data_IF_866292200425
#
_entry.id   IF_866292200425
#
_cell.length_a   1.000
_cell.length_b   1.000
_cell.length_c   1.000
_cell.angle_alpha   90.00
_cell.angle_beta   90.00
_cell.angle_gamma   90.00
#
_symmetry.space_group_name_H-M   'P 1'
#
loop_
_entity.id
_entity.type
_entity.pdbx_description
1 polymer ?
#
# COMPACT_ATOMS: atom_id res chain seq x y z
N UNK A 1 -4.11 18.72 27.59
CA UNK A 1 -2.62 17.79 27.28
C UNK A 1 -2.63 15.49 27.37
N UNK A 2 -3.41 15.37 28.12
CA UNK A 2 -4.10 14.01 28.33
C UNK A 2 -4.42 13.27 26.89
N UNK A 3 -5.94 13.74 26.21
CA UNK A 3 -6.10 13.56 25.20
C UNK A 3 -4.95 13.48 23.39
N UNK A 4 -4.24 14.41 23.68
CA UNK A 4 -3.58 14.27 22.65
C UNK A 4 -2.02 12.77 23.01
N UNK A 5 -2.06 12.76 24.16
CA UNK A 5 -1.21 11.52 24.80
C UNK A 5 -1.84 10.29 24.30
N UNK A 6 -3.58 10.12 24.46
CA UNK A 6 -4.30 9.14 24.14
C UNK A 6 -3.94 8.79 23.24
N UNK A 7 -4.24 9.94 22.19
CA UNK A 7 -4.55 9.90 20.51
C UNK A 7 -3.17 9.03 19.87
N UNK A 8 -1.90 9.80 20.64
CA UNK A 8 -0.53 9.20 19.72
C UNK A 8 -0.64 7.51 19.92
N UNK A 9 -0.77 7.49 21.81
CA UNK A 9 -0.64 5.67 22.17
C UNK A 9 -1.60 5.09 21.36
N UNK A 10 -2.41 5.28 20.97
CA UNK A 10 -3.75 4.60 20.11
C UNK A 10 -3.25 4.37 18.66
N UNK A 11 -3.08 5.22 18.25
CA UNK A 11 -2.22 5.34 16.95
C UNK A 11 -1.03 4.47 16.79
N UNK A 12 -0.48 4.20 17.81
CA UNK A 12 1.40 3.55 17.90
C UNK A 12 0.90 2.30 17.79
N UNK A 13 0.20 1.98 18.86
CA UNK A 13 -0.90 0.79 19.06
C UNK A 13 -1.70 0.40 17.42
N UNK A 14 -2.29 1.18 16.89
CA UNK A 14 -2.80 0.81 15.65
C UNK A 14 -1.69 0.41 14.52
N UNK A 15 -0.64 1.09 14.28
CA UNK A 15 0.57 0.76 13.34
C UNK A 15 0.59 -0.02 14.35
N UNK A 16 1.24 -0.67 15.10
CA UNK A 16 2.25 -1.80 15.55
C UNK A 16 1.13 -2.90 15.18
N UNK A 17 0.29 -2.81 15.39
CA UNK A 17 -0.89 -4.39 14.93
C UNK A 17 -0.61 -3.90 13.64
N UNK A 18 -1.06 -3.35 12.68
CA UNK A 18 -0.73 -3.39 11.55
C UNK A 18 0.66 -3.67 11.11
N UNK A 19 1.42 -3.79 11.47
CA UNK A 19 2.51 -4.20 11.09
C UNK A 19 2.74 -5.61 11.20
N UNK A 20 2.68 -6.12 12.67
CA UNK A 20 2.32 -7.73 12.87
C UNK A 20 1.13 -8.50 12.07
N UNK A 21 0.38 -7.72 11.74
CA UNK A 21 -0.64 -8.41 10.85
C UNK A 21 -0.09 -8.45 9.70
N UNK A 22 0.71 -7.85 9.09
CA UNK A 22 1.56 -8.02 7.35
C UNK A 22 2.41 -9.04 7.30
N UNK A 23 3.28 -8.54 8.52
CA UNK A 23 4.68 -9.34 8.74
C UNK A 23 4.65 -10.38 9.32
N UNK A 24 4.13 -10.67 10.32
CA UNK A 24 3.60 -12.16 10.94
C UNK A 24 3.32 -13.57 10.13
N UNK A 25 4.50 -14.35 10.25
CA UNK A 25 4.04 -15.86 9.40
C UNK A 25 4.19 -15.43 7.74
N UNK A 26 5.22 -14.60 7.34
CA UNK A 26 4.95 -14.06 5.51
C UNK A 26 5.72 -15.47 5.31
N UNK A 27 7.06 -16.08 5.75
CA UNK A 27 7.68 -17.06 5.45
C UNK A 27 7.15 -18.41 4.84
N UNK A 28 6.22 -18.80 5.95
CA UNK A 28 5.31 -19.98 6.04
C UNK A 28 3.75 -19.56 4.51
N UNK A 29 3.83 -18.89 4.33
CA UNK A 29 2.27 -18.56 3.64
C UNK A 29 2.23 -18.37 2.50
N UNK A 30 3.25 -19.21 1.67
CA UNK A 30 2.97 -19.59 0.46
C UNK A 30 2.41 -18.97 -0.87
N UNK A 31 2.10 -19.10 -1.88
CA UNK A 31 1.30 -18.54 -3.19
C UNK A 31 -0.30 -18.71 -2.90
N UNK A 32 -0.95 -18.32 -2.92
CA UNK A 32 -2.60 -18.56 -2.54
C UNK A 32 -3.50 -18.39 -3.86
N UNK A 33 -2.78 -17.79 -5.12
CA UNK A 33 -2.92 -17.48 -6.72
C UNK A 33 -2.90 -17.92 -7.47
N UNK A 34 -2.37 -18.18 -8.54
CA UNK A 34 -2.71 -18.66 -10.10
C UNK A 34 -1.87 -17.40 -10.47
N UNK A 35 -2.07 -15.89 -10.55
CA UNK A 35 -1.63 -15.14 -10.72
C UNK A 35 0.23 -14.49 -9.88
N UNK A 36 -0.40 -14.79 -8.63
CA UNK A 36 0.64 -14.65 -8.10
C UNK A 36 2.21 -15.33 -8.19
N UNK A 37 1.70 -16.57 -9.14
CA UNK A 37 2.93 -17.60 -9.66
C UNK A 37 3.43 -16.65 -11.08
N UNK A 38 2.67 -16.04 -11.12
CA UNK A 38 3.30 -15.59 -12.66
C UNK A 38 3.39 -13.82 -12.59
N UNK A 39 3.63 -13.06 -11.58
CA UNK A 39 4.16 -12.33 -11.20
C UNK A 39 5.62 -12.48 -10.29
N UNK A 40 5.70 -13.71 -9.66
CA UNK A 40 6.71 -13.87 -9.02
C UNK A 40 7.97 -14.10 -10.26
N UNK A 41 6.81 -14.98 -11.32
CA UNK A 41 7.96 -15.59 -12.38
C UNK A 41 8.10 -13.86 -13.29
N UNK A 42 7.75 -12.94 -13.18
CA UNK A 42 7.50 -11.89 -14.02
C UNK A 42 9.01 -10.94 -13.29
N UNK A 43 9.14 -11.12 -11.73
CA UNK A 43 10.09 -10.43 -10.95
C UNK A 43 11.19 -11.59 -10.92
N UNK A 44 10.96 -12.23 -11.33
CA UNK A 44 12.46 -13.41 -11.64
C UNK A 44 12.81 -13.08 -13.16
N UNK A 45 12.15 -12.81 -14.04
CA UNK A 45 12.41 -12.75 -15.19
C UNK A 45 13.05 -11.22 -14.90
N UNK A 46 13.10 -10.09 -14.44
CA UNK A 46 13.63 -8.87 -14.37
C UNK A 46 15.25 -8.97 -13.69
N UNK A 47 14.97 -9.78 -12.34
CA UNK A 47 16.60 -10.52 -11.70
C UNK A 47 17.63 -11.25 -13.13
N UNK A 48 16.94 -11.88 -13.86
CA UNK A 48 17.80 -12.79 -14.87
C UNK A 48 17.95 -12.31 -16.36
N UNK A 49 17.18 -10.77 -16.18
CA UNK A 49 17.21 -9.57 -17.80
C UNK A 49 16.76 -10.28 -18.73
N UNK A 50 15.41 -11.43 -18.16
CA UNK A 50 14.57 -11.95 -19.80
C UNK A 50 13.35 -11.55 -19.48
N UNK A 51 13.35 -9.72 -19.71
CA UNK A 51 12.28 -9.13 -19.70
C UNK A 51 11.14 -9.45 -20.89
N UNK A 52 11.79 -9.44 -22.07
CA UNK A 52 10.30 -10.52 -22.93
C UNK A 52 9.30 -11.36 -22.93
N UNK A 53 9.79 -11.89 -21.47
CA UNK A 53 8.61 -12.78 -21.18
C UNK A 53 7.44 -12.03 -20.05
N UNK A 54 7.36 -10.83 -19.61
CA UNK A 54 7.11 -10.39 -18.66
C UNK A 54 5.41 -9.46 -19.79
N UNK A 55 4.31 -10.14 -19.50
CA UNK A 55 3.15 -9.92 -20.32
C UNK A 55 2.12 -8.88 -19.87
N UNK A 56 1.90 -9.07 -18.39
CA UNK A 56 1.27 -8.27 -17.19
C UNK A 56 1.76 -7.39 -16.50
N UNK A 57 1.35 -6.34 -15.96
CA UNK A 57 1.65 -5.16 -14.82
C UNK A 57 2.87 -5.31 -14.66
N UNK A 58 4.14 -5.21 -15.57
CA UNK A 58 5.14 -4.38 -15.60
C UNK A 58 5.85 -3.90 -14.02
N UNK A 59 5.33 -3.30 -13.67
CA UNK A 59 5.47 -2.53 -12.21
C UNK A 59 4.90 -2.78 -11.21
N UNK A 60 4.17 -3.91 -11.36
CA UNK A 60 4.00 -5.01 -10.43
C UNK A 60 5.10 -6.11 -10.07
N UNK A 61 5.60 -6.60 -11.81
CA UNK A 61 6.52 -7.55 -11.45
C UNK A 61 8.11 -6.57 -10.64
N UNK A 62 8.61 -5.40 -11.56
CA UNK A 62 9.75 -5.01 -10.91
C UNK A 62 9.35 -4.19 -9.11
N UNK A 63 8.52 -4.18 -8.20
CA UNK A 63 8.00 -4.34 -7.13
C UNK A 63 8.71 -5.60 -6.46
N UNK A 64 7.96 -6.89 -7.06
CA UNK A 64 8.56 -8.23 -6.37
C UNK A 64 9.98 -8.33 -6.79
N UNK A 65 10.79 -7.85 -8.22
CA UNK A 65 12.19 -7.86 -8.32
C UNK A 65 12.54 -6.90 -7.11
N UNK A 66 12.04 -6.40 -6.74
CA UNK A 66 12.88 -5.30 -5.67
C UNK A 66 12.92 -5.64 -4.59
N UNK A 67 11.83 -6.70 -3.98
CA UNK A 67 11.79 -7.86 -2.95
C UNK A 67 13.12 -9.03 -2.91
N UNK A 68 13.15 -9.38 -4.35
CA UNK A 68 14.04 -10.37 -4.63
C UNK A 68 15.71 -9.83 -4.50
N UNK A 69 15.65 -8.85 -5.34
CA UNK A 69 16.86 -7.99 -4.83
C UNK A 69 17.37 -7.86 -3.64
N UNK A 70 16.97 -7.33 -2.83
CA UNK A 70 16.69 -7.00 -1.48
C UNK A 70 16.76 -8.08 -0.10
N UNK A 71 16.22 -9.58 -0.66
CA UNK A 71 16.09 -9.99 0.82
C UNK A 71 16.64 -11.27 -0.26
N UNK A 72 16.71 -11.47 -1.55
CA UNK A 72 17.50 -12.66 -2.25
C UNK A 72 16.29 -13.57 -2.64
N UNK A 73 16.26 -14.79 -3.44
CA UNK A 73 15.53 -14.97 -4.21
C UNK A 73 14.49 -16.25 -3.23
N UNK A 74 13.51 -15.59 -3.00
CA UNK A 74 12.56 -16.81 -2.16
C UNK A 74 11.23 -16.33 -1.96
N UNK A 75 10.26 -16.82 -1.65
CA UNK A 75 8.60 -17.00 -1.63
C UNK A 75 8.41 -15.30 -0.28
N UNK A 76 9.42 -15.52 0.48
CA UNK A 76 8.78 -14.17 1.65
C UNK A 76 9.77 -12.66 1.05
N UNK A 77 10.78 -12.73 0.12
CA UNK A 77 10.97 -11.62 -0.73
C UNK A 77 9.90 -11.23 -1.71
N UNK A 78 9.26 -12.38 -2.20
CA UNK A 78 8.13 -11.52 -3.34
C UNK A 78 7.24 -10.99 -2.60
N UNK A 79 6.64 -11.60 -1.26
CA UNK A 79 5.75 -10.92 -0.59
C UNK A 79 6.30 -9.83 0.12
N UNK A 80 7.13 -9.80 0.56
CA UNK A 80 8.18 -8.51 1.69
C UNK A 80 7.51 -7.00 1.45
N UNK A 81 7.55 -6.76 -0.67
CA UNK A 81 7.30 -5.55 -0.66
C UNK A 81 5.54 -4.74 -0.62
N UNK A 82 4.95 -6.49 -0.92
CA UNK A 82 3.67 -5.94 -0.81
C UNK A 82 3.22 -6.05 0.73
N UNK A 83 3.66 -6.70 1.30
CA UNK A 83 3.09 -6.46 2.70
C UNK A 83 3.73 -5.14 3.25
N UNK A 84 5.08 -4.84 3.02
CA UNK A 84 5.16 -2.94 3.74
C UNK A 84 4.33 -1.98 2.33
N UNK A 85 4.12 -2.04 1.27
CA UNK A 85 3.30 -1.31 0.91
C UNK A 85 2.18 -0.66 1.26
N UNK A 86 1.49 -2.49 2.49
CA UNK A 86 0.26 -2.68 2.55
C UNK A 86 0.10 -2.21 4.11
N UNK A 87 1.33 -1.81 5.00
CA UNK A 87 1.23 -1.09 6.06
C UNK A 87 1.70 -0.21 5.99
N UNK A 88 2.11 0.66 4.83
CA UNK A 88 2.29 2.23 4.11
C UNK A 88 0.95 2.71 4.02
N UNK A 89 -0.27 1.71 3.51
CA UNK A 89 -1.29 2.14 3.14
C UNK A 89 -2.43 2.21 4.03
N UNK A 90 -1.64 2.00 5.35
CA UNK A 90 -2.56 2.09 6.38
C UNK A 90 -2.63 3.56 7.04
N UNK A 91 -0.68 3.96 7.06
CA UNK A 91 -0.30 5.09 7.45
C UNK A 91 -0.62 6.26 6.32
N UNK A 92 -0.86 6.03 5.27
CA UNK A 92 -1.88 7.13 4.54
C UNK A 92 -3.20 7.18 4.13
N UNK A 93 -3.56 6.06 4.89
CA UNK A 93 -4.84 5.86 5.13
C UNK A 93 -5.53 7.17 6.50
N UNK A 94 -4.39 6.43 7.46
CA UNK A 94 -4.67 8.17 8.47
C UNK A 94 -4.39 9.25 7.96
N UNK A 95 -3.47 9.62 7.29
CA UNK A 95 -2.83 10.88 7.17
C UNK A 95 -4.01 11.20 6.01
N UNK A 96 -5.03 10.95 5.31
CA UNK A 96 -5.94 11.13 4.02
C UNK A 96 -7.10 11.45 4.95
N UNK A 97 -7.69 10.47 5.90
CA UNK A 97 -8.83 10.25 6.76
C UNK A 97 -8.39 11.28 7.76
N UNK A 98 -7.29 12.06 8.54
CA UNK A 98 -7.14 13.17 9.07
C UNK A 98 -7.26 14.37 8.23
N UNK A 99 -6.49 14.73 7.12
CA UNK A 99 -6.63 15.50 6.74
C UNK A 99 -8.32 16.08 6.40
N UNK A 100 -9.41 14.68 6.28
CA UNK A 100 -10.39 15.14 5.65
C UNK A 100 -11.93 15.32 6.61
N UNK A 101 -11.54 14.71 7.79
CA UNK A 101 -12.39 14.18 8.95
C UNK A 101 -12.05 14.70 10.45
N UNK A 102 -10.16 14.56 10.70
CA UNK A 102 -10.18 14.89 11.86
C UNK A 102 -9.51 13.20 12.73
N UNK A 103 -9.04 13.57 13.28
CA UNK A 103 -7.64 12.44 14.27
C UNK A 103 -9.22 11.47 15.01
N UNK A 104 -10.03 11.59 14.98
CA UNK A 104 -10.59 9.99 15.98
C UNK A 104 -11.00 9.43 14.96
N UNK A 105 -11.97 9.64 13.43
CA UNK A 105 -12.02 9.30 12.55
C UNK A 105 -10.93 8.37 11.66
N UNK A 106 -9.80 9.39 11.66
CA UNK A 106 -8.42 8.93 11.10
C UNK A 106 -7.96 7.62 11.83
N UNK A 107 -8.20 7.65 13.08
CA UNK A 107 -7.87 6.57 14.10
C UNK A 107 -8.38 5.13 13.79
N UNK A 108 -9.90 5.01 13.50
CA UNK A 108 -10.53 4.45 13.47
C UNK A 108 -10.70 3.77 11.95
N UNK A 109 -10.29 4.40 11.03
CA UNK A 109 -9.74 4.51 9.59
C UNK A 109 -8.47 3.13 9.37
N UNK A 110 -7.81 4.13 10.63
CA UNK A 110 -6.05 3.16 10.51
C UNK A 110 -6.77 2.16 11.61
N UNK A 111 -7.61 1.54 12.47
CA UNK A 111 -7.70 0.31 13.21
C UNK A 111 -8.64 -0.43 12.19
N UNK A 112 -9.49 -0.12 11.43
CA UNK A 112 -10.39 -1.17 10.53
C UNK A 112 -9.20 -1.92 9.55
N UNK A 113 -8.25 -0.67 9.46
CA UNK A 113 -7.23 -0.94 7.83
C UNK A 113 -6.48 -1.71 8.37
N UNK A 114 -6.10 -1.57 9.65
CA UNK A 114 -5.11 -2.46 10.28
C UNK A 114 -5.63 -4.12 10.12
N UNK A 115 -6.92 -4.26 10.54
CA UNK A 115 -7.20 -5.69 11.00
C UNK A 115 -8.13 -6.51 9.96
N UNK A 116 -9.27 -5.20 9.14
CA UNK A 116 -9.50 -5.96 7.84
C UNK A 116 -9.09 -7.35 7.12
N UNK A 117 -9.72 -8.47 7.39
CA UNK A 117 -9.36 -9.27 6.51
C UNK A 117 -9.10 -9.42 5.31
N UNK A 118 -10.30 -9.00 4.42
CA UNK A 118 -10.13 -8.52 2.71
C UNK A 118 -8.61 -8.26 2.57
N UNK A 119 -8.27 -6.99 3.27
CA UNK A 119 -7.60 -6.07 3.12
C UNK A 119 -6.44 -6.54 3.54
N UNK A 120 -5.62 -7.27 4.50
CA UNK A 120 -4.81 -8.22 4.98
C UNK A 120 -4.15 -9.48 3.97
N UNK A 121 -5.48 -9.90 3.50
CA UNK A 121 -5.23 -11.29 2.39
C UNK A 121 -5.05 -10.35 1.00
N UNK A 122 -4.66 -9.72 0.58
CA UNK A 122 -3.95 -8.74 -0.76
C UNK A 122 -2.96 -8.33 -0.51
N UNK A 123 -2.59 -7.78 0.73
CA UNK A 123 -1.41 -7.00 0.95
C UNK A 123 -0.48 -7.74 1.68
N UNK A 124 -0.90 -9.22 1.90
CA UNK A 124 -0.10 -10.04 2.46
C UNK A 124 0.81 -10.91 1.24
N UNK A 125 -0.43 -10.86 0.00
CA UNK A 125 0.23 -12.00 -1.56
C UNK A 125 0.88 -11.09 -2.12
N UNK A 126 1.63 -12.03 -3.43
CA UNK A 126 2.32 -11.60 -4.58
C UNK A 126 1.18 -10.82 -5.38
N UNK A 127 -0.19 -10.81 -4.98
CA UNK A 127 -1.18 -9.90 -6.20
C UNK A 127 -0.96 -8.50 -6.21
N UNK A 128 -1.05 -7.81 -7.70
CA UNK A 128 -1.04 -6.28 -7.71
C UNK A 128 -2.12 -5.61 -7.19
N UNK A 129 -3.48 -6.20 -6.09
CA UNK A 129 -4.10 -5.68 -6.11
C UNK A 129 -3.71 -4.74 -4.73
N UNK A 130 -3.34 -5.32 -3.56
CA UNK A 130 -3.03 -4.62 -2.54
C UNK A 130 -1.68 -3.56 -2.93
N UNK A 131 -0.77 -3.39 -3.90
CA UNK A 131 0.15 -2.49 -4.32
C UNK A 131 -0.77 -1.30 -5.27
N UNK A 132 -1.78 -1.58 -6.14
CA UNK A 132 -3.10 -0.48 -6.52
C UNK A 132 -3.28 -0.16 -5.46
N UNK A 133 -3.85 -0.11 -4.28
CA UNK A 133 -4.42 0.13 -3.35
C UNK A 133 -3.56 1.30 -2.54
N UNK A 134 -2.80 1.16 -2.62
CA UNK A 134 -1.81 1.60 -1.79
C UNK A 134 -1.27 2.87 -2.58
N UNK A 135 -1.04 2.67 -4.52
CA UNK A 135 -0.99 3.59 -4.88
C UNK A 135 -1.85 4.78 -5.16
N UNK A 136 -2.94 4.16 -5.25
CA UNK A 136 -4.41 5.00 -5.75
C UNK A 136 -4.69 5.88 -4.21
N UNK A 137 -4.51 4.91 -2.72
CA UNK A 137 -4.34 5.71 -1.46
C UNK A 137 -3.38 6.82 -1.45
N UNK A 138 -2.26 6.52 -2.25
CA UNK A 138 -1.07 7.74 -2.14
C UNK A 138 -1.31 9.20 -3.12
N UNK A 139 -1.82 8.38 -4.50
CA UNK A 139 -2.36 9.28 -5.53
C UNK A 139 -3.58 10.56 -5.15
N UNK A 140 -4.63 9.85 -4.65
CA UNK A 140 -5.79 10.64 -3.46
C UNK A 140 -5.24 11.45 -2.95
N UNK A 141 -4.40 11.08 -2.10
CA UNK A 141 -4.08 12.26 -0.69
C UNK A 141 -2.55 13.07 -1.28
N UNK A 142 -2.19 12.65 -2.61
CA UNK A 142 -1.12 13.96 -3.34
C UNK A 142 -2.01 14.59 -4.03
N UNK A 143 -2.87 14.17 -4.12
CA UNK A 143 -4.10 14.94 -5.59
C UNK A 143 -4.78 16.35 -4.49
N UNK A 144 -5.06 15.43 -2.87
CA UNK A 144 -5.24 16.53 -1.81
C UNK A 144 -4.95 17.52 -1.60
N UNK A 145 -3.75 17.21 -1.51
CA UNK A 145 -2.42 17.98 -0.65
C UNK A 145 -2.17 19.36 -1.65
N UNK A 146 -2.28 18.68 -3.02
CA UNK A 146 -2.06 19.60 -4.42
C UNK A 146 -3.27 20.68 -4.08
N UNK A 147 -4.54 20.41 -4.06
CA UNK A 147 -5.97 20.92 -4.32
C UNK A 147 -5.95 22.21 -2.74
N UNK A 148 -5.54 21.68 -1.81
CA UNK A 148 -5.49 21.97 -0.79
C UNK A 148 -4.91 23.50 -0.87
N UNK A 149 -3.24 23.24 -1.58
CA UNK A 149 -2.66 24.67 -1.79
C UNK A 149 -3.09 25.51 -3.14
N UNK A 150 -3.96 25.28 -3.94
CA UNK A 150 -4.35 26.01 -4.84
C UNK A 150 -5.97 26.92 -4.06
N UNK A 151 -6.05 28.34 -5.00
CA UNK A 151 -6.54 29.07 -4.18
C UNK A 151 -8.29 28.55 -4.49
N UNK A 152 -9.09 28.87 -3.57
CA UNK A 152 -10.53 28.72 -3.44
C UNK A 152 -11.22 28.24 -5.10
N UNK A 153 -11.01 29.52 -5.86
CA UNK A 153 -11.91 29.59 -7.10
C UNK A 153 -10.68 29.29 -8.26
N UNK A 154 -10.03 28.51 -8.06
CA UNK A 154 -8.65 27.78 -9.41
C UNK A 154 -9.50 27.13 -10.16
N UNK A 155 -9.48 27.16 -11.06
CA UNK A 155 -9.96 26.07 -12.43
C UNK A 155 -9.45 24.63 -12.13
N UNK A 156 -7.81 24.52 -11.43
CA UNK A 156 -7.27 23.75 -11.74
C UNK A 156 -7.31 22.41 -10.80
N UNK A 157 -8.08 23.16 -9.70
CA UNK A 157 -8.82 22.07 -8.39
C UNK A 157 -9.51 21.16 -8.73
N UNK A 158 -10.34 21.62 -9.73
CA UNK A 158 -11.06 20.24 -10.44
C UNK A 158 -10.61 19.28 -10.93
N UNK A 159 -9.55 20.01 -11.92
CA UNK A 159 -8.54 19.42 -12.61
C UNK A 159 -7.77 18.28 -12.01
N UNK A 160 -7.10 18.21 -10.73
CA UNK A 160 -6.54 18.00 -10.27
C UNK A 160 -7.17 16.54 -9.40
N UNK A 161 -8.37 17.15 -8.88
CA UNK A 161 -9.27 15.47 -8.65
C UNK A 161 -9.59 14.79 -9.39
N UNK A 162 -10.05 15.01 -10.32
CA UNK A 162 -10.31 14.43 -11.94
C UNK A 162 -8.89 13.63 -11.97
N UNK A 163 -8.09 14.52 -12.46
CA UNK A 163 -6.48 13.45 -12.68
C UNK A 163 -5.86 12.77 -11.59
N UNK A 164 -6.16 13.05 -9.87
CA UNK A 164 -5.81 11.94 -9.03
C UNK A 164 -7.20 10.71 -9.26
N UNK A 165 -8.15 11.15 -9.51
CA UNK A 165 -8.89 9.39 -9.61
C UNK A 165 -9.30 9.08 -11.00
N UNK A 166 -8.46 9.47 -12.12
CA UNK A 166 -8.49 9.41 -13.34
C UNK A 166 -6.79 8.45 -13.79
N UNK A 167 -5.71 8.37 -13.15
CA UNK A 167 -4.92 8.52 -13.61
C UNK A 167 -4.10 7.26 -13.45
N UNK A 168 -5.03 5.95 -13.08
CA UNK A 168 -4.44 4.60 -12.77
C UNK A 168 -5.56 3.75 -12.99
#
# INVERSE_FOLDING_TARGET
MPRVRLHGLLLTLALALAFVMRFWGLREQGLRFVDEGEYCFFGACILHGTHGQIIDKPGHGLLIFLGFQAFGFSMASALFVSAALGFLSVVLLYKLARDLWGGAEALIAACLAATLPFWLYYQRSSMSDGNYLFFSLLGWWLGWRAADRLDRWSPGRGLLFAASGLAF
#
